data_IF_145705087057
#
_entry.id   IF_145705087057
#
_cell.length_a   1.000
_cell.length_b   1.000
_cell.length_c   1.000
_cell.angle_alpha   90.00
_cell.angle_beta   90.00
_cell.angle_gamma   90.00
#
_symmetry.space_group_name_H-M   'P 1'
#
loop_
_entity.id
_entity.type
_entity.pdbx_description
1 polymer ?
#
# COMPACT_ATOMS: atom_id res chain seq x y z
N UNK A 1 32.15 -32.43 -36.81
CA UNK A 1 32.21 -30.96 -35.45
C UNK A 1 30.91 -30.93 -36.09
N UNK A 2 29.84 -30.98 -36.15
CA UNK A 2 28.70 -30.20 -35.94
C UNK A 2 27.64 -30.60 -35.07
N UNK A 3 27.43 -31.95 -34.91
CA UNK A 3 26.60 -32.60 -34.13
C UNK A 3 26.85 -31.94 -32.76
N UNK A 4 28.24 -31.84 -32.09
CA UNK A 4 28.25 -31.19 -30.64
C UNK A 4 27.98 -29.61 -30.34
N UNK A 5 27.63 -28.75 -31.51
CA UNK A 5 27.46 -27.91 -31.39
C UNK A 5 25.67 -27.10 -31.53
N UNK A 6 24.99 -28.21 -31.65
CA UNK A 6 23.64 -28.34 -31.70
C UNK A 6 23.49 -28.58 -30.30
N UNK A 7 24.07 -29.67 -29.32
CA UNK A 7 23.54 -30.04 -28.38
C UNK A 7 24.33 -29.14 -27.35
N UNK A 8 25.19 -27.85 -27.77
CA UNK A 8 25.78 -26.64 -26.75
C UNK A 8 24.47 -25.90 -26.67
N UNK A 9 23.98 -25.99 -27.87
CA UNK A 9 23.11 -24.82 -28.06
C UNK A 9 21.78 -24.84 -27.74
N UNK A 10 21.21 -26.16 -27.72
CA UNK A 10 20.02 -26.21 -26.76
C UNK A 10 20.35 -26.30 -25.26
N UNK A 11 21.59 -26.46 -24.67
CA UNK A 11 21.23 -26.62 -23.18
C UNK A 11 21.58 -24.67 -22.83
N UNK A 12 22.02 -24.27 -24.06
CA UNK A 12 22.25 -22.65 -23.07
C UNK A 12 21.23 -21.98 -23.67
N UNK A 13 20.02 -22.24 -24.39
CA UNK A 13 18.74 -22.28 -24.47
C UNK A 13 17.85 -22.37 -23.31
N UNK A 14 18.22 -23.57 -22.71
CA UNK A 14 17.32 -23.92 -21.88
C UNK A 14 17.55 -22.78 -20.27
N UNK A 15 19.06 -22.94 -20.61
CA UNK A 15 19.25 -21.81 -19.15
C UNK A 15 19.35 -20.78 -19.29
N UNK A 16 19.07 -20.03 -20.18
CA UNK A 16 18.89 -18.37 -20.66
C UNK A 16 17.19 -18.50 -20.30
N UNK A 17 16.14 -19.59 -20.14
CA UNK A 17 14.96 -19.17 -19.63
C UNK A 17 14.39 -19.12 -17.95
N UNK A 18 15.72 -19.63 -17.56
CA UNK A 18 15.54 -19.64 -16.23
C UNK A 18 15.89 -18.27 -15.55
N UNK A 19 16.65 -17.41 -16.43
CA UNK A 19 16.77 -15.76 -16.00
C UNK A 19 15.52 -14.83 -15.80
N UNK A 20 14.69 -15.17 -16.30
CA UNK A 20 13.34 -14.32 -16.24
C UNK A 20 12.64 -14.37 -15.63
N UNK A 21 13.11 -14.67 -14.12
CA UNK A 21 11.54 -14.65 -13.18
C UNK A 21 12.69 -13.50 -12.40
N UNK A 22 12.28 -11.94 -13.03
CA UNK A 22 12.34 -10.81 -11.74
C UNK A 22 11.21 -11.06 -11.52
N UNK A 23 11.18 -11.23 -10.30
CA UNK A 23 10.35 -11.24 -8.87
C UNK A 23 10.64 -9.79 -8.82
N UNK A 24 10.08 -8.74 -9.40
CA UNK A 24 10.03 -7.60 -8.75
C UNK A 24 8.89 -7.53 -7.54
N UNK A 25 9.70 -7.65 -6.47
CA UNK A 25 8.98 -7.48 -5.04
C UNK A 25 7.86 -6.09 -5.29
N UNK A 26 6.92 -5.78 -5.95
CA UNK A 26 6.19 -4.75 -6.09
C UNK A 26 5.10 -5.00 -4.74
N UNK A 27 6.04 -4.26 -3.36
CA UNK A 27 5.34 -3.86 -2.11
C UNK A 27 4.67 -2.92 -2.20
N UNK A 28 3.37 -2.38 -2.07
CA UNK A 28 2.42 -1.26 -1.84
C UNK A 28 3.35 -0.29 -1.38
N UNK A 29 3.46 1.09 -1.89
CA UNK A 29 4.46 2.07 -1.58
C UNK A 29 3.54 3.29 -1.12
N UNK A 30 3.28 4.21 -0.04
CA UNK A 30 2.96 5.64 0.05
C UNK A 30 3.83 6.30 -0.61
N UNK A 31 3.04 7.27 -1.28
CA UNK A 31 3.48 8.36 -2.14
C UNK A 31 2.30 10.26 -1.39
N UNK A 32 3.28 10.78 -1.43
CA UNK A 32 2.39 12.08 -1.84
C UNK A 32 2.26 12.55 -3.32
N UNK A 33 1.41 13.29 -3.54
CA UNK A 33 1.21 14.03 -4.45
C UNK A 33 2.13 15.14 -4.66
N UNK A 34 2.40 15.74 -5.44
CA UNK A 34 3.46 16.99 -5.49
C UNK A 34 2.80 18.25 -4.74
N UNK A 35 1.30 18.58 -4.68
CA UNK A 35 0.43 19.55 -3.91
C UNK A 35 0.43 19.25 -3.15
N UNK A 36 0.55 18.14 -2.13
CA UNK A 36 0.13 17.19 -1.11
C UNK A 36 -1.06 17.65 -0.93
N UNK A 37 -2.13 17.54 -2.06
CA UNK A 37 -2.82 17.21 -1.50
C UNK A 37 -4.13 16.04 -1.33
N UNK A 38 -3.26 14.85 -1.77
CA UNK A 38 -3.83 13.20 -2.05
C UNK A 38 -2.55 12.23 -1.72
N UNK A 39 -2.98 11.65 -1.09
CA UNK A 39 -1.86 9.93 -0.78
C UNK A 39 -2.16 9.05 -1.55
N UNK A 40 -1.43 8.56 -2.33
CA UNK A 40 -1.08 7.75 -3.15
C UNK A 40 -0.51 6.11 -2.54
N UNK A 41 -1.19 5.19 -2.64
CA UNK A 41 -0.69 3.88 -2.51
C UNK A 41 -0.50 3.13 -3.88
N UNK A 42 0.74 2.94 -4.25
CA UNK A 42 1.23 2.54 -5.43
C UNK A 42 1.69 1.01 -5.43
N UNK A 43 2.11 0.72 -6.86
CA UNK A 43 2.17 -1.18 -6.53
C UNK A 43 1.34 -2.02 -6.06
N UNK A 44 0.54 -2.22 -5.80
CA UNK A 44 -0.74 -2.92 -5.16
C UNK A 44 -0.72 -3.96 -5.90
N UNK A 45 -0.30 -5.07 -5.67
CA UNK A 45 -0.40 -6.19 -6.58
C UNK A 45 -1.94 -6.46 -6.48
N UNK A 46 -2.38 -7.56 -7.75
CA UNK A 46 -4.06 -7.59 -7.97
C UNK A 46 -4.56 -8.40 -7.04
N UNK A 47 -3.96 -9.37 -6.38
CA UNK A 47 -4.74 -9.35 -5.32
C UNK A 47 -5.10 -8.91 -3.96
N UNK A 48 -4.29 -7.82 -3.77
CA UNK A 48 -4.73 -6.80 -2.82
C UNK A 48 -5.54 -6.03 -3.56
N UNK A 49 -5.44 -5.19 -4.72
CA UNK A 49 -6.60 -4.76 -5.23
C UNK A 49 -8.13 -5.20 -5.01
N UNK A 50 -8.07 -6.46 -5.85
CA UNK A 50 -9.62 -7.22 -5.48
C UNK A 50 -10.11 -7.11 -4.07
N UNK A 51 -8.94 -7.60 -3.49
CA UNK A 51 -9.51 -7.15 -1.45
C UNK A 51 -10.06 -5.58 -1.45
N UNK A 52 -9.55 -4.50 -1.78
CA UNK A 52 -10.07 -3.19 -1.63
C UNK A 52 -11.29 -3.05 -2.31
N UNK A 53 -11.34 -3.39 -3.47
CA UNK A 53 -12.34 -3.67 -4.46
C UNK A 53 -13.89 -3.94 -3.41
N UNK A 54 -13.42 -5.35 -3.44
CA UNK A 54 -14.61 -5.84 -2.85
C UNK A 54 -14.96 -5.61 -1.31
N UNK A 55 -13.90 -4.48 -0.59
CA UNK A 55 -14.64 -3.92 0.38
C UNK A 55 -15.28 -2.54 0.28
N UNK A 56 -14.35 -2.25 -0.65
CA UNK A 56 -15.56 -0.54 -0.85
C UNK A 56 -17.13 -1.16 -1.62
N UNK A 57 -16.63 -1.77 -2.53
CA UNK A 57 -18.52 -2.71 -2.82
C UNK A 57 -19.44 -2.91 -1.62
N UNK A 58 -18.77 -3.37 -0.37
CA UNK A 58 -19.34 -4.48 0.58
C UNK A 58 -20.59 -2.62 1.73
N UNK A 59 -20.23 -1.76 1.27
CA UNK A 59 -20.83 -0.72 2.43
C UNK A 59 -20.75 -0.64 3.39
N UNK A 60 -19.57 -1.78 4.39
CA UNK A 60 -20.14 -1.84 5.60
C UNK A 60 -19.12 -1.44 5.93
N UNK A 61 -19.49 -0.48 7.60
CA UNK A 61 -18.23 -0.20 8.60
C UNK A 61 -16.75 -0.55 8.94
N UNK A 62 -16.23 -0.91 7.54
CA UNK A 62 -15.01 -2.31 7.94
C UNK A 62 -13.85 -1.32 7.78
N UNK A 63 -13.11 -1.59 8.22
CA UNK A 63 -11.58 -1.47 8.51
C UNK A 63 -10.97 -0.44 7.58
N UNK A 64 -10.97 0.75 7.62
CA UNK A 64 -9.90 1.77 7.05
C UNK A 64 -8.12 1.33 6.58
N UNK A 65 -8.27 1.07 5.19
CA UNK A 65 -7.30 -0.09 4.70
C UNK A 65 -6.01 1.52 4.79
N UNK A 66 -6.54 2.49 4.76
CA UNK A 66 -5.20 3.72 4.76
C UNK A 66 -5.97 4.24 5.91
N UNK A 67 -5.13 4.68 6.74
CA UNK A 67 -5.15 5.71 7.85
C UNK A 67 -4.68 6.83 8.21
N UNK A 68 -5.29 7.93 8.12
CA UNK A 68 -4.52 9.02 7.91
C UNK A 68 -4.57 10.01 9.46
N UNK A 69 -3.60 10.64 9.88
CA UNK A 69 -3.76 11.29 11.20
C UNK A 69 -2.78 12.21 11.68
N UNK A 70 -3.64 13.37 12.22
CA UNK A 70 -2.87 14.49 12.36
C UNK A 70 -2.26 14.11 13.34
N UNK A 71 -0.53 14.44 13.60
CA UNK A 71 0.18 14.59 14.59
C UNK A 71 0.11 15.53 15.41
N UNK A 72 -0.52 15.65 16.62
CA UNK A 72 0.36 16.92 17.39
C UNK A 72 1.32 17.58 17.19
N UNK A 73 1.72 18.78 17.57
CA UNK A 73 2.94 19.25 17.50
C UNK A 73 3.43 18.58 18.41
N UNK A 74 5.27 19.00 18.58
CA UNK A 74 5.77 18.32 19.10
C UNK A 74 6.00 18.64 21.07
N UNK A 75 5.23 19.84 21.03
CA UNK A 75 5.05 20.94 22.38
C UNK A 75 4.04 19.95 23.13
N UNK A 76 3.08 19.20 22.83
CA UNK A 76 1.30 18.77 23.01
C UNK A 76 1.63 17.16 22.82
N UNK A 77 2.11 16.90 23.37
CA UNK A 77 2.42 15.45 23.22
C UNK A 77 0.72 14.81 24.29
N UNK A 78 -0.46 15.70 25.10
CA UNK A 78 -1.36 15.74 25.31
C UNK A 78 -3.01 15.30 24.58
N UNK A 79 -2.39 16.28 23.22
CA UNK A 79 -3.75 15.94 22.19
C UNK A 79 -3.69 14.56 21.56
N UNK A 80 -5.00 14.54 21.77
CA UNK A 80 -5.70 12.78 21.36
C UNK A 80 -4.63 12.45 19.55
N UNK A 81 -4.45 11.42 19.10
CA UNK A 81 -4.72 11.68 17.69
C UNK A 81 -6.16 11.60 17.03
N UNK A 82 -5.54 12.57 16.01
CA UNK A 82 -7.11 12.96 15.62
C UNK A 82 -6.93 12.22 14.11
N UNK A 83 -7.98 11.42 14.09
CA UNK A 83 -8.27 11.01 12.36
C UNK A 83 -8.38 11.90 10.88
N UNK A 84 -7.90 11.63 10.15
CA UNK A 84 -8.22 12.89 9.03
C UNK A 84 -9.08 12.12 8.51
N UNK A 85 -10.65 12.58 8.34
CA UNK A 85 -11.47 11.50 7.21
C UNK A 85 -11.55 11.89 6.01
N UNK A 86 -11.81 11.38 5.14
CA UNK A 86 -11.39 10.83 3.61
C UNK A 86 -12.21 9.82 2.94
N UNK A 87 -11.84 9.83 1.53
CA UNK A 87 -12.23 8.45 0.54
C UNK A 87 -11.63 8.55 -0.13
N UNK A 88 -11.50 7.20 -0.37
CA UNK A 88 -10.70 6.21 -0.78
C UNK A 88 -11.37 6.23 -2.61
N UNK A 89 -9.93 6.17 -3.94
CA UNK A 89 -10.89 5.50 -4.97
C UNK A 89 -9.56 5.16 -5.67
N UNK A 90 -9.91 3.86 -6.35
CA UNK A 90 -9.02 2.70 -6.83
C UNK A 90 -9.06 3.64 -8.31
N UNK A 91 -7.24 3.59 -8.60
CA UNK A 91 -6.91 4.18 -9.59
C UNK A 91 -5.81 2.66 -10.59
N UNK A 92 -6.12 2.06 -11.44
CA UNK A 92 -5.47 0.84 -11.89
C UNK A 92 -4.57 0.48 -10.67
N UNK A 93 -3.19 0.09 -10.55
CA UNK A 93 -2.51 -0.44 -9.93
C UNK A 93 -2.18 0.38 -7.96
N UNK A 94 -2.80 1.37 -8.52
CA UNK A 94 -3.24 2.50 -6.96
C UNK A 94 -4.29 2.50 -5.94
N UNK A 95 -4.07 2.86 -4.98
CA UNK A 95 -4.93 3.34 -4.63
C UNK A 95 -5.23 5.04 -4.11
N UNK A 96 -5.79 5.74 -3.63
CA UNK A 96 -5.85 7.45 -3.73
C UNK A 96 -6.45 7.69 -2.89
N UNK A 97 -5.76 8.23 -1.86
CA UNK A 97 -6.91 8.82 -0.70
C UNK A 97 -6.81 10.42 -0.90
N UNK A 98 -8.42 10.64 -0.62
CA UNK A 98 -8.41 11.96 -0.76
C UNK A 98 -8.97 12.89 0.79
N UNK A 99 -8.43 13.29 1.27
CA UNK A 99 -8.96 13.81 2.60
C UNK A 99 -10.55 14.72 2.12
N UNK A 100 -11.39 14.85 3.34
CA UNK A 100 -12.38 15.75 3.10
C UNK A 100 -11.86 17.27 2.91
N UNK A 101 -11.43 17.50 3.68
CA UNK A 101 -10.46 18.78 3.90
C UNK A 101 -8.66 19.10 3.55
N UNK A 102 -8.82 20.02 3.07
CA UNK A 102 -6.86 19.96 2.53
C UNK A 102 -6.04 19.98 3.30
N UNK A 103 -4.92 19.32 3.46
CA UNK A 103 -3.89 19.17 4.87
C UNK A 103 -3.58 20.37 4.94
N UNK A 104 -3.28 20.77 6.32
CA UNK A 104 -2.91 22.57 6.32
C UNK A 104 -1.49 22.39 6.64
N UNK A 105 -1.10 23.75 6.00
CA UNK A 105 0.34 24.13 6.01
C UNK A 105 1.06 24.00 7.44
N UNK A 106 1.82 23.66 7.67
CA UNK A 106 2.91 23.84 9.05
C UNK A 106 2.53 22.54 9.89
N UNK A 107 1.54 21.35 9.51
CA UNK A 107 1.50 20.35 9.91
C UNK A 107 2.07 18.75 9.45
N UNK A 108 1.94 18.04 10.53
CA UNK A 108 2.63 16.28 9.90
C UNK A 108 1.17 15.26 10.42
N UNK A 109 1.39 14.74 9.28
CA UNK A 109 0.59 13.74 9.35
C UNK A 109 0.74 12.07 9.00
N UNK A 110 0.34 11.31 9.82
CA UNK A 110 0.78 10.04 9.95
C UNK A 110 -0.22 9.25 8.56
N UNK A 111 0.56 8.63 7.95
CA UNK A 111 -0.21 7.57 7.02
C UNK A 111 0.40 6.40 7.19
N UNK A 112 -0.67 5.60 7.30
CA UNK A 112 -0.53 4.08 7.75
C UNK A 112 -1.56 3.29 6.69
N UNK A 113 -0.66 2.20 6.22
CA UNK A 113 -1.23 1.62 4.75
C UNK A 113 -1.08 0.36 5.21
N UNK A 114 -2.39 -0.34 5.50
CA UNK A 114 -2.54 -1.82 5.60
C UNK A 114 -2.86 -2.81 4.28
N UNK A 115 -2.73 -1.99 3.16
CA UNK A 115 -3.00 -2.43 2.14
C UNK A 115 -1.57 -3.45 1.85
N UNK A 116 -1.50 -4.78 1.21
CA UNK A 116 -0.54 -6.13 1.35
C UNK A 116 0.20 -6.27 2.16
N UNK A 117 0.02 -6.46 3.46
CA UNK A 117 -0.30 -6.86 4.98
C UNK A 117 -0.38 -7.95 4.39
N UNK A 118 0.09 -9.20 4.96
CA UNK A 118 -0.10 -10.90 4.93
C UNK A 118 -1.47 -11.12 5.22
N UNK A 119 -2.29 -11.63 4.58
CA UNK A 119 -3.72 -12.16 4.74
C UNK A 119 -4.38 -12.56 6.15
N UNK A 120 -3.47 -13.21 6.67
CA UNK A 120 -3.37 -14.43 8.09
C UNK A 120 -4.15 -12.85 8.59
N UNK A 121 -3.74 -11.81 8.10
CA UNK A 121 -3.83 -10.41 9.47
C UNK A 121 -5.41 -9.85 8.70
N UNK A 122 -5.36 -9.61 7.41
CA UNK A 122 -6.60 -8.81 7.29
C UNK A 122 -8.11 -9.57 7.19
N UNK A 123 -7.74 -10.78 7.71
CA UNK A 123 -9.51 -11.26 8.08
C UNK A 123 -9.59 -10.87 9.40
N UNK A 124 -8.92 -10.79 10.15
CA UNK A 124 -8.47 -10.71 11.60
C UNK A 124 -8.51 -8.94 11.62
N UNK A 125 -8.29 -7.83 11.22
CA UNK A 125 -8.51 -6.64 10.44
C UNK A 125 -9.90 -6.42 10.23
N UNK A 126 -10.62 -7.14 9.28
CA UNK A 126 -11.89 -7.33 8.71
C UNK A 126 -12.89 -7.20 10.25
N UNK A 127 -12.49 -8.07 10.59
CA UNK A 127 -13.02 -8.71 12.17
C UNK A 127 -13.27 -7.69 12.99
N UNK A 128 -12.39 -6.58 13.49
CA UNK A 128 -11.74 -5.44 14.29
C UNK A 128 -10.72 -5.89 15.31
N UNK A 129 -10.44 -7.12 15.46
CA UNK A 129 -9.51 -7.37 16.50
C UNK A 129 -8.11 -7.53 16.79
N UNK A 130 -7.45 -6.75 15.33
CA UNK A 130 -5.80 -7.32 15.01
C UNK A 130 -5.11 -6.09 14.38
N UNK A 131 -6.08 -4.65 14.78
CA UNK A 131 -5.04 -3.82 14.11
C UNK A 131 -3.52 -3.62 14.66
N UNK A 132 -3.68 -4.30 16.24
CA UNK A 132 -2.51 -4.33 16.90
C UNK A 132 -1.39 -5.07 16.69
N UNK A 133 -1.37 -6.30 15.77
CA UNK A 133 -0.40 -7.08 15.17
C UNK A 133 -0.38 -7.11 13.60
N UNK A 134 -0.14 -6.08 13.66
CA UNK A 134 -0.05 -5.57 12.04
C UNK A 134 0.80 -4.93 12.30
N UNK A 135 1.79 -4.72 11.06
CA UNK A 135 2.80 -3.90 11.06
C UNK A 135 2.82 -3.35 9.70
N UNK A 136 2.00 -2.35 9.31
CA UNK A 136 1.15 -1.63 8.36
C UNK A 136 2.57 -0.71 8.00
N UNK A 137 2.79 -0.58 6.77
CA UNK A 137 3.54 0.75 6.12
C UNK A 137 3.33 1.87 6.69
N UNK A 138 4.39 2.90 7.40
CA UNK A 138 4.02 3.70 7.86
C UNK A 138 4.86 5.37 7.06
N UNK A 139 4.37 6.09 6.77
CA UNK A 139 5.15 7.27 6.53
C UNK A 139 4.66 8.74 7.22
N UNK A 140 5.47 10.07 6.90
CA UNK A 140 5.26 10.42 7.21
C UNK A 140 5.14 12.03 6.45
N UNK A 141 3.97 12.87 6.07
CA UNK A 141 3.36 14.01 5.26
C UNK A 141 3.59 14.97 5.84
N UNK A 142 4.59 15.86 5.79
CA UNK A 142 4.88 17.70 6.49
C UNK A 142 4.31 18.22 5.26
N UNK A 143 3.36 18.87 5.56
CA UNK A 143 3.25 20.16 4.64
C UNK A 143 3.82 21.69 5.41
#
# INVERSE_FOLDING_TARGET
MFKSLCKFSAVAIIAATLISCSGTNKKPVIKFASDSTVIVVKNIDEASLLQVKNHDQANTDSVALISVILKPGDLDSLQDDIDVPGKVKIAGDSVIFVPEQPFQKNKSYLVENYIGVNFAGMDNLLNGSARHNLQPQKQILKR
#
